data_IF_091781736777
#
_entry.id   IF_091781736777
#
_cell.length_a   1.000
_cell.length_b   1.000
_cell.length_c   1.000
_cell.angle_alpha   90.00
_cell.angle_beta   90.00
_cell.angle_gamma   90.00
#
_symmetry.space_group_name_H-M   'P 1'
#
loop_
_entity.id
_entity.type
_entity.pdbx_description
1 polymer ?
#
# COMPACT_ATOMS: atom_id res chain seq x y z
N UNK A 1 21.97 -42.82 13.28
CA UNK A 1 20.49 -41.83 13.61
C UNK A 1 20.64 -39.92 13.58
N UNK A 2 21.41 -39.38 12.63
CA UNK A 2 21.90 -38.04 13.22
C UNK A 2 20.50 -37.60 11.58
N UNK A 3 21.11 -38.11 10.70
CA UNK A 3 20.57 -37.70 9.30
C UNK A 3 19.19 -37.90 9.12
N UNK A 4 18.43 -38.19 9.88
CA UNK A 4 17.10 -38.16 9.70
C UNK A 4 16.07 -36.83 10.26
N UNK A 5 17.05 -36.76 11.52
CA UNK A 5 17.25 -35.60 12.37
C UNK A 5 16.94 -34.48 11.56
N UNK A 6 18.35 -33.92 10.55
CA UNK A 6 18.84 -32.60 10.20
C UNK A 6 17.96 -32.35 9.02
N UNK A 7 16.84 -33.47 8.51
CA UNK A 7 16.16 -33.31 7.29
C UNK A 7 15.13 -32.99 8.11
N UNK A 8 14.60 -32.74 8.94
CA UNK A 8 12.99 -32.46 9.90
C UNK A 8 13.56 -31.34 9.89
N UNK A 9 14.67 -30.62 10.44
CA UNK A 9 14.75 -29.79 11.07
C UNK A 9 15.53 -28.31 9.86
N UNK A 10 15.55 -28.69 9.01
CA UNK A 10 15.66 -27.92 7.67
C UNK A 10 13.84 -27.95 6.98
N UNK A 11 13.86 -28.60 6.96
CA UNK A 11 12.16 -28.73 6.59
C UNK A 11 11.01 -27.67 7.63
N UNK A 12 11.51 -28.12 8.64
CA UNK A 12 10.49 -26.91 9.85
C UNK A 12 10.88 -25.24 9.52
N UNK A 13 12.37 -25.05 9.44
CA UNK A 13 13.09 -23.94 9.16
C UNK A 13 12.51 -23.18 8.21
N UNK A 14 12.43 -23.76 6.94
CA UNK A 14 11.83 -23.17 5.71
C UNK A 14 10.48 -23.35 6.03
N UNK A 15 9.79 -24.22 6.47
CA UNK A 15 8.28 -23.98 6.75
C UNK A 15 8.05 -22.00 7.88
N UNK A 16 8.59 -22.42 8.60
CA UNK A 16 8.58 -21.08 9.39
C UNK A 16 9.28 -19.85 8.87
N UNK A 17 10.19 -19.68 8.02
CA UNK A 17 10.90 -19.02 7.51
C UNK A 17 9.97 -18.32 6.04
N UNK A 18 8.92 -18.81 5.65
CA UNK A 18 7.95 -18.94 4.30
C UNK A 18 6.66 -18.28 5.06
N UNK A 19 6.35 -18.76 6.28
CA UNK A 19 5.19 -17.96 7.03
C UNK A 19 5.22 -16.78 7.25
N UNK A 20 6.97 -16.84 8.10
CA UNK A 20 7.78 -15.72 8.53
C UNK A 20 7.56 -14.47 7.62
N UNK A 21 7.82 -14.90 6.44
CA UNK A 21 7.59 -13.30 4.87
C UNK A 21 6.48 -13.39 4.52
N UNK A 22 5.95 -14.20 4.70
CA UNK A 22 4.11 -14.32 4.21
C UNK A 22 3.48 -13.08 5.62
N UNK A 23 3.84 -13.65 6.68
CA UNK A 23 3.10 -12.50 7.56
C UNK A 23 3.91 -11.21 7.93
N UNK A 24 4.93 -11.32 7.37
CA UNK A 24 5.49 -9.98 7.24
C UNK A 24 5.34 -9.33 6.07
N UNK A 25 4.98 -9.49 4.98
CA UNK A 25 4.02 -9.08 4.10
C UNK A 25 2.57 -8.36 4.39
N UNK A 26 2.10 -9.15 4.85
CA UNK A 26 0.46 -8.87 5.35
C UNK A 26 0.36 -7.79 6.43
N UNK A 27 1.76 -8.08 7.40
CA UNK A 27 1.43 -6.54 8.17
C UNK A 27 2.32 -5.20 7.38
N UNK A 28 2.89 -5.08 6.59
CA UNK A 28 3.75 -4.36 5.62
C UNK A 28 2.33 -3.56 5.05
N UNK A 29 1.62 -4.62 4.07
CA UNK A 29 -0.17 -4.79 3.61
C UNK A 29 -1.30 -4.10 4.85
N UNK A 30 -0.83 -4.19 5.64
CA UNK A 30 -1.83 -3.58 6.78
C UNK A 30 -1.77 -1.70 7.46
N UNK A 31 -0.05 -1.49 6.88
CA UNK A 31 0.20 -0.26 7.30
C UNK A 31 0.60 0.37 6.29
N UNK A 32 0.41 0.05 5.03
CA UNK A 32 0.86 0.81 3.67
C UNK A 32 -0.42 1.35 3.02
N UNK A 33 -1.50 0.25 3.10
CA UNK A 33 -2.76 0.48 2.47
C UNK A 33 -3.68 1.91 3.09
N UNK A 34 -3.79 2.17 4.48
CA UNK A 34 -4.12 3.31 5.28
C UNK A 34 -3.36 4.81 4.68
N UNK A 35 -2.36 4.66 4.25
CA UNK A 35 -1.22 5.94 4.14
C UNK A 35 -2.51 6.59 2.70
N UNK A 36 -2.65 6.33 1.92
CA UNK A 36 -3.08 6.81 1.04
C UNK A 36 -4.66 7.71 1.22
N UNK A 37 -4.91 6.81 1.50
CA UNK A 37 -6.17 7.49 2.76
C UNK A 37 -6.34 8.70 3.68
N UNK A 38 -5.08 8.55 4.77
CA UNK A 38 -5.24 9.36 5.53
C UNK A 38 -4.59 10.82 5.14
N UNK A 39 -4.26 10.83 4.28
CA UNK A 39 -3.66 11.78 3.26
C UNK A 39 -5.16 12.45 3.05
N UNK A 40 -5.77 11.33 2.09
CA UNK A 40 -6.67 11.89 1.43
C UNK A 40 -7.82 12.98 2.50
N UNK A 41 -8.22 12.23 3.60
CA UNK A 41 -8.75 12.91 4.87
C UNK A 41 -8.44 13.92 4.86
N UNK A 42 -7.47 13.89 5.46
CA UNK A 42 -6.30 15.21 5.71
C UNK A 42 -6.27 16.49 4.60
N UNK A 43 -6.67 16.49 3.87
CA UNK A 43 -6.58 17.37 2.16
C UNK A 43 -8.51 17.34 2.57
N UNK A 44 -9.29 17.12 2.70
CA UNK A 44 -10.33 17.24 2.81
C UNK A 44 -10.45 17.49 3.83
N UNK A 45 -10.51 18.03 5.52
CA UNK A 45 -10.47 18.55 6.26
C UNK A 45 -9.61 19.80 6.03
N UNK A 46 -8.68 19.72 5.17
CA UNK A 46 -7.84 21.35 5.13
C UNK A 46 -9.00 22.25 3.90
N UNK A 47 -9.56 21.42 2.70
CA UNK A 47 -10.84 22.09 2.34
C UNK A 47 -12.15 22.34 3.01
N UNK A 48 -12.81 21.59 4.12
CA UNK A 48 -13.73 22.08 4.50
C UNK A 48 -13.43 23.75 5.68
N UNK A 49 -12.17 23.16 6.16
CA UNK A 49 -11.19 24.59 6.56
C UNK A 49 -11.52 26.05 6.06
N UNK A 50 -10.67 25.61 4.64
CA UNK A 50 -10.56 26.51 3.84
C UNK A 50 -11.68 27.32 3.39
N UNK A 51 -13.01 26.72 2.76
CA UNK A 51 -14.10 27.01 3.03
C UNK A 51 -15.21 27.75 4.01
N UNK A 52 -14.81 27.53 5.29
CA UNK A 52 -15.37 27.98 6.48
C UNK A 52 -14.69 29.37 6.99
N UNK A 53 -12.88 29.25 6.45
CA UNK A 53 -12.67 30.66 6.45
C UNK A 53 -13.14 31.83 5.42
N UNK A 54 -13.34 31.01 4.37
CA UNK A 54 -14.11 31.99 2.98
C UNK A 54 -15.34 32.54 3.42
N UNK A 55 -16.10 32.01 4.47
CA UNK A 55 -17.22 32.25 4.38
C UNK A 55 -17.22 33.43 5.39
N UNK A 56 -16.09 33.10 6.80
CA UNK A 56 -16.02 34.26 7.70
C UNK A 56 -15.59 35.34 7.36
N UNK A 57 -15.06 35.80 5.84
CA UNK A 57 -14.45 36.73 5.17
C UNK A 57 -12.89 36.73 5.84
N UNK A 58 -12.56 35.65 6.10
CA UNK A 58 -10.94 35.43 6.10
C UNK A 58 -10.19 36.35 5.02
N UNK A 59 -9.03 36.76 5.64
CA UNK A 59 -8.38 37.82 4.50
C UNK A 59 -7.40 36.33 3.45
N UNK A 60 -6.79 37.26 2.94
CA UNK A 60 -5.82 36.57 1.23
C UNK A 60 -4.73 35.77 2.41
N UNK A 61 -4.03 36.24 3.68
CA UNK A 61 -3.24 35.95 4.43
C UNK A 61 -3.47 34.66 5.11
N UNK A 62 -4.56 34.74 5.45
CA UNK A 62 -5.34 33.53 6.28
C UNK A 62 -5.73 32.02 5.43
N UNK A 63 -6.09 32.34 4.37
CA UNK A 63 -6.16 31.35 3.28
C UNK A 63 -4.98 30.57 2.86
N UNK A 64 -4.05 31.76 3.11
CA UNK A 64 -2.02 31.84 2.68
C UNK A 64 -1.87 30.49 3.73
N UNK A 65 -2.08 30.61 4.68
CA UNK A 65 -1.37 29.86 5.45
C UNK A 65 -1.80 28.52 5.73
N UNK A 66 -2.62 28.02 5.13
CA UNK A 66 -3.44 27.04 4.53
C UNK A 66 -2.65 26.44 3.74
N UNK A 67 -1.75 27.00 2.45
CA UNK A 67 -1.19 26.55 1.69
C UNK A 67 -0.49 24.90 1.74
N UNK A 68 0.67 24.96 2.92
CA UNK A 68 1.15 23.71 3.29
C UNK A 68 0.15 22.55 3.50
N UNK A 69 -1.33 22.77 4.16
CA UNK A 69 -1.85 21.45 4.43
C UNK A 69 -2.92 20.71 2.96
N UNK A 70 -2.51 22.36 1.88
CA UNK A 70 -3.33 21.64 0.76
C UNK A 70 -1.94 21.32 -0.47
N UNK A 71 -0.82 21.26 0.41
CA UNK A 71 0.36 20.70 -0.96
C UNK A 71 0.30 21.02 -1.82
N UNK A 72 -0.21 20.29 -3.27
CA UNK A 72 0.21 20.40 -4.61
C UNK A 72 -1.26 21.11 -5.15
N UNK A 73 -2.60 20.67 -4.56
CA UNK A 73 -3.86 21.36 -4.36
C UNK A 73 -4.16 22.89 -4.31
N UNK A 74 -2.58 23.22 -4.24
CA UNK A 74 -2.57 25.35 -3.23
C UNK A 74 -2.81 25.90 -4.28
N UNK A 75 -2.03 25.55 -5.55
CA UNK A 75 -2.30 26.43 -6.60
C UNK A 75 -3.57 26.45 -7.76
N UNK A 76 -3.82 24.99 -7.47
CA UNK A 76 -4.84 25.25 -8.13
C UNK A 76 -6.31 26.11 -7.31
N UNK A 77 -5.97 25.30 -6.16
CA UNK A 77 -7.51 26.27 -5.56
C UNK A 77 -7.26 27.61 -4.96
N UNK A 78 -5.99 27.77 -4.72
CA UNK A 78 -6.05 29.36 -4.39
C UNK A 78 -5.76 30.37 -5.32
N UNK A 79 -4.99 29.69 -6.49
CA UNK A 79 -4.53 30.86 -7.65
C UNK A 79 -5.86 30.89 -8.80
N UNK A 80 -6.58 29.74 -8.80
CA UNK A 80 -7.42 29.94 -10.40
C UNK A 80 -8.32 30.94 -10.48
N UNK A 81 -9.22 31.31 -11.38
CA UNK A 81 -10.00 31.93 -11.35
C UNK A 81 -11.38 31.76 -11.33
N UNK A 82 -12.46 32.29 -10.73
CA UNK A 82 -14.29 32.18 -10.17
C UNK A 82 -14.08 32.06 -8.94
N UNK A 83 -15.23 31.41 -8.49
CA UNK A 83 -15.65 31.14 -7.24
C UNK A 83 -14.77 29.87 -6.72
N UNK A 84 -14.38 30.57 -5.38
CA UNK A 84 -13.62 29.67 -4.32
C UNK A 84 -14.27 28.00 -4.28
N UNK A 85 -15.83 28.25 -4.27
CA UNK A 85 -16.48 26.66 -3.71
C UNK A 85 -16.08 25.78 -5.10
N UNK A 86 -16.46 26.55 -6.08
CA UNK A 86 -16.60 25.53 -7.21
C UNK A 86 -14.69 25.23 -7.88
N UNK A 87 -13.89 26.00 -7.21
CA UNK A 87 -12.97 25.82 -7.06
C UNK A 87 -12.52 24.39 -6.42
N UNK A 88 -12.68 24.38 -5.42
CA UNK A 88 -12.80 23.18 -4.25
C UNK A 88 -13.81 21.99 -4.74
N UNK A 89 -14.27 22.49 -5.33
CA UNK A 89 -15.44 21.21 -5.81
C UNK A 89 -14.39 20.28 -6.85
N UNK A 90 -14.11 20.93 -7.63
CA UNK A 90 -13.46 20.42 -8.80
C UNK A 90 -12.42 19.83 -8.59
N UNK A 91 -11.37 20.55 -7.63
CA UNK A 91 -10.30 19.88 -7.15
C UNK A 91 -10.72 18.70 -6.19
N UNK A 92 -11.70 18.45 -5.33
CA UNK A 92 -11.95 17.69 -4.46
C UNK A 92 -12.65 16.09 -5.63
N UNK A 93 -12.80 16.82 -6.59
CA UNK A 93 -13.40 15.64 -7.56
C UNK A 93 -12.31 14.66 -8.15
N UNK A 94 -11.47 15.68 -8.86
CA UNK A 94 -10.36 15.34 -9.44
C UNK A 94 -9.58 14.50 -8.59
N UNK A 95 -9.06 15.09 -6.99
CA UNK A 95 -8.37 14.43 -6.48
C UNK A 95 -9.00 12.92 -5.71
N UNK A 96 -10.40 12.64 -5.77
CA UNK A 96 -11.01 11.31 -5.73
C UNK A 96 -10.72 10.82 -6.83
N UNK A 97 -10.60 10.88 -8.25
CA UNK A 97 -10.51 9.97 -9.27
C UNK A 97 -8.88 9.99 -9.23
N UNK A 98 -8.26 10.52 -8.80
CA UNK A 98 -6.58 9.95 -8.53
C UNK A 98 -6.38 9.16 -7.61
N UNK A 99 -7.04 9.14 -6.62
CA UNK A 99 -6.73 8.52 -5.38
C UNK A 99 -7.39 6.94 -5.89
N UNK A 100 -8.63 6.91 -6.48
CA UNK A 100 -9.27 5.63 -7.27
C UNK A 100 -8.15 4.65 -7.90
N UNK A 101 -7.50 5.82 -8.88
CA UNK A 101 -6.80 5.02 -9.47
C UNK A 101 -5.42 4.77 -8.97
N UNK A 102 -4.77 5.36 -7.87
CA UNK A 102 -3.92 4.80 -7.09
C UNK A 102 -3.95 3.54 -6.37
N UNK A 103 -5.16 3.64 -5.49
CA UNK A 103 -5.97 2.64 -4.61
C UNK A 103 -5.82 1.50 -6.10
N UNK A 104 -6.42 1.43 -6.78
CA UNK A 104 -6.51 0.14 -8.06
C UNK A 104 -4.77 -0.13 -8.60
N UNK A 105 -4.14 1.21 -8.43
CA UNK A 105 -2.63 0.73 -8.90
C UNK A 105 -2.11 -0.35 -7.51
N UNK A 106 -2.04 0.22 -6.68
CA UNK A 106 -1.30 -0.48 -5.39
C UNK A 106 -2.22 -2.02 -5.08
N UNK A 107 -3.39 -2.27 -5.42
CA UNK A 107 -3.70 -3.10 -5.36
C UNK A 107 -3.74 -4.21 -5.97
N UNK A 108 -3.04 -4.15 -7.39
CA UNK A 108 -3.02 -4.73 -8.66
C UNK A 108 -1.31 -5.21 -8.60
N UNK A 109 -0.53 -4.26 -7.84
CA UNK A 109 0.53 -4.76 -7.06
C UNK A 109 0.71 -5.38 -6.15
N UNK A 110 0.03 -5.13 -5.08
CA UNK A 110 -0.28 -6.29 -3.79
C UNK A 110 -0.81 -7.89 -4.76
N UNK A 111 -1.66 -7.94 -5.34
CA UNK A 111 -1.75 -8.90 -5.95
C UNK A 111 -0.85 -9.57 -7.05
N UNK A 112 -0.40 -8.79 -7.93
CA UNK A 112 1.41 -9.30 -8.27
C UNK A 112 2.03 -9.82 -7.21
N UNK A 113 2.83 -9.20 -6.35
CA UNK A 113 3.65 -9.77 -5.37
C UNK A 113 3.12 -10.91 -4.78
N UNK A 114 1.59 -11.14 -3.82
CA UNK A 114 0.98 -12.33 -3.78
C UNK A 114 1.05 -13.32 -4.79
N UNK A 115 1.06 -13.12 -5.77
CA UNK A 115 0.92 -14.15 -6.64
C UNK A 115 2.47 -14.67 -7.08
N UNK A 116 3.49 -13.73 -7.49
CA UNK A 116 4.94 -13.85 -7.20
C UNK A 116 5.28 -15.20 -6.21
N UNK A 117 5.38 -14.51 -4.81
CA UNK A 117 5.14 -15.38 -3.67
C UNK A 117 5.01 -16.97 -3.99
N UNK A 118 3.79 -16.75 -3.90
CA UNK A 118 3.06 -18.07 -4.19
C UNK A 118 3.32 -19.15 -4.56
N UNK A 119 3.73 -18.47 -6.16
CA UNK A 119 4.58 -19.02 -7.26
C UNK A 119 6.29 -19.76 -6.78
N UNK A 120 7.09 -18.51 -6.59
CA UNK A 120 7.97 -19.11 -5.78
C UNK A 120 7.79 -20.06 -4.36
N UNK A 121 6.78 -20.03 -3.43
CA UNK A 121 6.68 -20.92 -2.95
C UNK A 121 6.44 -22.32 -3.08
N UNK A 122 5.21 -22.42 -4.53
CA UNK A 122 5.41 -23.80 -5.15
C UNK A 122 6.28 -24.55 -5.74
N UNK A 123 6.88 -23.58 -6.72
CA UNK A 123 8.55 -24.03 -7.11
C UNK A 123 9.18 -24.80 -5.85
N UNK A 124 9.56 -23.95 -4.68
CA UNK A 124 10.41 -24.46 -4.31
C UNK A 124 10.01 -25.27 -3.20
N UNK A 125 8.86 -26.02 -2.93
CA UNK A 125 8.21 -26.87 -2.37
C UNK A 125 8.20 -27.85 -3.00
N UNK A 126 7.62 -27.86 -4.53
CA UNK A 126 8.19 -28.59 -5.50
C UNK A 126 9.09 -29.07 -5.42
N UNK A 127 10.68 -28.48 -5.85
CA UNK A 127 11.98 -28.72 -5.67
C UNK A 127 12.52 -29.49 -4.58
N UNK A 128 11.93 -28.88 -3.48
CA UNK A 128 12.26 -29.88 -1.58
C UNK A 128 11.83 -31.36 -1.97
N UNK A 129 10.25 -31.48 -2.70
CA UNK A 129 9.82 -32.83 -2.40
C UNK A 129 10.39 -33.70 -3.57
N UNK A 130 10.96 -33.11 -4.57
CA UNK A 130 11.56 -33.94 -5.93
C UNK A 130 13.03 -34.36 -5.54
N UNK A 131 13.22 -33.65 -4.53
CA UNK A 131 14.83 -34.39 -4.15
C UNK A 131 14.52 -34.73 -3.15
N UNK A 132 14.09 -35.65 -2.32
CA UNK A 132 13.68 -36.04 -1.10
C UNK A 132 13.46 -37.88 -1.79
N UNK A 133 12.48 -37.80 -3.00
CA UNK A 133 12.07 -38.91 -4.23
C UNK A 133 13.48 -39.89 -4.72
N UNK A 134 14.45 -39.23 -4.66
CA UNK A 134 15.30 -39.74 -5.42
C UNK A 134 15.54 -41.74 -4.96
N UNK A 135 14.93 -42.58 -5.83
CA UNK A 135 15.35 -43.54 -5.33
C UNK A 135 16.53 -44.21 -5.08
N UNK A 136 16.63 -44.78 -3.65
CA UNK A 136 17.73 -45.32 -2.87
C UNK A 136 18.62 -46.49 -3.98
N UNK A 137 19.92 -46.93 -4.58
CA UNK A 137 19.89 -47.42 -5.14
C UNK A 137 19.89 -48.71 -4.23
N UNK A 138 19.55 -49.90 -4.41
CA UNK A 138 19.58 -51.41 -4.00
C UNK A 138 20.94 -51.93 -3.69
N UNK A 139 20.94 -52.45 -2.56
CA UNK A 139 22.15 -53.16 -2.56
C UNK A 139 22.25 -54.06 -2.95
N UNK A 140 23.52 -54.64 -3.82
CA UNK A 140 23.39 -55.95 -4.63
C UNK A 140 24.52 -57.06 -3.82
#
# INVERSE_FOLDING_TARGET
MSRAQDGRFLWAGFVALAFGVLGMLAVFATYAAPVPLERAVARDEAFDQLLALAASGAGPGQLDALRPRLADSADAVLGGSGPLEARVARERAAMHGRFSEEARALARQLRLMIAVVTVMCIIFGGAVVAGFSSPRPRPE
#
